data_IF_317041740811
#
_entry.id   IF_317041740811
#
_cell.length_a   1.000
_cell.length_b   1.000
_cell.length_c   1.000
_cell.angle_alpha   90.00
_cell.angle_beta   90.00
_cell.angle_gamma   90.00
#
_symmetry.space_group_name_H-M   'P 1'
#
loop_
_entity.id
_entity.type
_entity.pdbx_description
1 polymer ?
#
# COMPACT_ATOMS: atom_id res chain seq x y z
N UNK A 1 -9.05 -19.58 11.06
CA UNK A 1 -8.25 -19.16 9.88
C UNK A 1 -8.21 -18.01 10.20
N UNK A 2 -7.47 -17.30 10.54
CA UNK A 2 -7.58 -15.79 10.63
C UNK A 2 -8.01 -14.90 9.00
N UNK A 3 -8.75 -15.04 8.91
CA UNK A 3 -8.97 -14.04 7.51
C UNK A 3 -9.15 -12.41 8.00
N UNK A 4 -9.36 -11.79 6.98
CA UNK A 4 -8.76 -10.37 6.81
C UNK A 4 -10.50 -10.08 7.81
N UNK A 5 -10.69 -8.76 8.99
CA UNK A 5 -11.83 -8.77 10.03
C UNK A 5 -11.97 -7.84 8.30
N UNK A 6 -13.52 -7.86 7.83
CA UNK A 6 -14.52 -6.90 7.00
C UNK A 6 -15.59 -6.60 8.20
N UNK A 7 -14.92 -4.83 7.89
CA UNK A 7 -16.16 -4.16 8.71
C UNK A 7 -17.02 -3.10 7.39
N UNK A 8 -18.21 -3.30 7.56
CA UNK A 8 -19.31 -3.10 6.77
C UNK A 8 -19.58 -1.80 7.76
N UNK A 9 -19.55 -0.73 6.51
CA UNK A 9 -20.16 1.02 6.95
C UNK A 9 -20.67 1.10 6.36
N UNK A 10 -21.60 1.67 7.16
CA UNK A 10 -23.10 2.17 6.74
C UNK A 10 -23.44 3.33 5.91
N UNK A 11 -22.68 4.05 6.23
CA UNK A 11 -22.09 6.23 5.33
C UNK A 11 -20.79 5.94 6.01
N UNK A 12 -20.57 7.23 5.24
CA UNK A 12 -19.53 8.22 5.23
C UNK A 12 -19.16 8.52 6.37
N UNK A 13 -20.13 8.89 7.28
CA UNK A 13 -19.55 9.39 8.25
C UNK A 13 -19.34 8.64 9.81
N UNK A 14 -19.95 7.17 9.36
CA UNK A 14 -19.94 6.04 10.48
C UNK A 14 -18.08 5.43 9.59
N UNK A 15 -17.79 6.05 8.34
CA UNK A 15 -16.17 5.67 7.81
C UNK A 15 -15.78 6.61 8.82
N UNK A 16 -15.76 7.89 8.70
CA UNK A 16 -15.22 8.64 9.53
C UNK A 16 -14.91 8.35 10.97
N UNK A 17 -15.92 8.43 11.50
CA UNK A 17 -15.48 7.57 13.07
C UNK A 17 -14.56 6.84 13.02
N UNK A 18 -14.84 5.24 12.29
CA UNK A 18 -13.92 3.99 12.97
C UNK A 18 -12.68 4.71 12.26
N UNK A 19 -12.37 5.78 11.32
CA UNK A 19 -10.77 6.38 11.49
C UNK A 19 -10.46 6.72 12.52
N UNK A 20 -11.37 7.76 13.09
CA UNK A 20 -10.47 8.63 14.31
C UNK A 20 -10.55 7.67 15.44
N UNK A 21 -11.55 6.57 15.46
CA UNK A 21 -11.23 5.21 16.20
C UNK A 21 -9.97 4.75 16.10
N UNK A 22 -9.66 4.62 15.06
CA UNK A 22 -8.40 3.72 14.83
C UNK A 22 -7.29 4.86 15.30
N UNK A 23 -7.18 6.08 15.00
CA UNK A 23 -6.31 6.87 15.14
C UNK A 23 -5.82 7.03 16.31
N UNK A 24 -6.70 7.36 17.46
CA UNK A 24 -6.88 7.64 19.11
C UNK A 24 -6.66 6.26 19.83
N UNK A 25 -7.07 5.27 19.55
CA UNK A 25 -6.08 3.52 19.72
C UNK A 25 -4.97 3.69 19.45
N UNK A 26 -4.26 4.26 17.96
CA UNK A 26 -2.51 4.20 17.73
C UNK A 26 -2.06 5.18 18.57
N UNK A 27 -2.45 5.99 19.27
CA UNK A 27 -1.67 6.66 19.85
C UNK A 27 -1.85 7.04 21.61
N UNK A 28 -2.93 6.03 21.93
CA UNK A 28 -3.15 5.46 23.09
C UNK A 28 -2.05 4.49 23.50
N UNK A 29 -1.94 3.44 22.53
CA UNK A 29 -1.32 2.27 22.33
C UNK A 29 0.32 2.93 22.56
N UNK A 30 0.79 4.02 21.81
CA UNK A 30 2.25 4.91 21.47
C UNK A 30 2.20 5.30 22.96
N UNK A 31 1.53 5.55 23.53
CA UNK A 31 1.78 6.51 25.22
C UNK A 31 1.82 5.34 26.25
N UNK A 32 1.24 4.83 26.22
CA UNK A 32 0.97 3.61 26.69
C UNK A 32 2.35 2.19 26.79
N UNK A 33 2.58 2.17 25.85
CA UNK A 33 3.71 1.12 25.43
C UNK A 33 5.13 1.74 25.99
N UNK A 34 5.58 1.00 26.92
CA UNK A 34 6.72 1.05 27.63
C UNK A 34 8.36 0.62 26.59
N UNK A 35 8.25 -0.02 26.41
CA UNK A 35 8.99 -0.84 25.82
C UNK A 35 8.79 -1.39 24.21
N UNK A 36 7.42 -1.69 23.39
CA UNK A 36 7.20 -1.82 22.21
C UNK A 36 7.38 -0.41 20.87
N UNK A 37 7.23 -1.36 19.90
CA UNK A 37 6.77 0.02 18.79
C UNK A 37 5.55 0.01 18.33
N UNK A 38 5.06 1.09 17.97
CA UNK A 38 3.63 1.09 17.52
C UNK A 38 3.32 1.82 15.92
N UNK A 39 3.78 1.28 14.98
CA UNK A 39 3.33 1.93 13.75
C UNK A 39 2.54 2.87 13.91
N UNK A 40 2.67 3.62 12.64
CA UNK A 40 1.35 4.65 12.20
C UNK A 40 0.47 3.05 11.12
N UNK A 41 -1.02 3.48 11.38
CA UNK A 41 -1.93 2.55 10.23
C UNK A 41 -1.26 3.57 9.15
N UNK A 42 -1.61 2.42 8.12
CA UNK A 42 -1.27 2.94 6.77
C UNK A 42 -2.56 2.28 5.96
N UNK A 43 -2.91 2.79 5.08
CA UNK A 43 -4.45 2.80 4.92
C UNK A 43 -4.18 2.77 2.60
N UNK A 44 -5.24 1.95 2.42
CA UNK A 44 -5.13 1.57 0.90
C UNK A 44 -6.44 1.11 0.06
N UNK A 45 -6.79 2.22 -0.78
CA UNK A 45 -8.36 1.90 -1.16
C UNK A 45 -8.80 1.61 -2.75
N UNK A 46 -9.32 1.00 -2.63
CA UNK A 46 -9.55 -0.58 -3.77
C UNK A 46 -10.91 0.07 -4.27
N UNK A 47 -11.18 0.08 -5.97
CA UNK A 47 -12.23 0.66 -6.15
C UNK A 47 -13.22 -0.57 -6.15
N UNK A 48 -12.62 -1.70 -5.51
CA UNK A 48 -13.70 -2.74 -5.66
C UNK A 48 -13.29 -3.54 -4.65
N UNK A 49 -14.69 -3.61 -4.18
CA UNK A 49 -14.47 -4.54 -2.20
C UNK A 49 -14.13 -6.02 -2.71
N UNK A 50 -14.59 -6.77 -3.77
CA UNK A 50 -13.73 -8.31 -4.21
C UNK A 50 -12.75 -8.16 -4.17
N UNK A 51 -11.34 -7.63 -4.54
CA UNK A 51 -10.47 -7.51 -4.79
C UNK A 51 -9.04 -7.80 -3.77
N UNK A 52 -8.63 -8.70 -3.94
CA UNK A 52 -7.41 -9.37 -2.73
C UNK A 52 -6.11 -7.86 -2.84
N UNK A 53 -5.77 -8.29 -1.28
CA UNK A 53 -4.25 -7.37 -1.53
C UNK A 53 -2.91 -8.08 -2.18
N UNK A 54 -3.16 -8.19 -3.68
CA UNK A 54 -2.18 -8.34 -4.60
C UNK A 54 -1.68 -7.36 -5.18
N UNK A 55 -0.31 -7.70 -5.14
CA UNK A 55 0.69 -6.71 -5.69
C UNK A 55 0.88 -6.89 -7.35
N UNK A 56 1.88 -5.50 -8.18
CA UNK A 56 1.40 -5.98 -9.24
C UNK A 56 2.08 -6.85 -10.33
N UNK A 57 3.04 -7.26 -9.48
CA UNK A 57 3.98 -8.92 -9.91
C UNK A 57 3.25 -9.80 -10.26
N UNK A 58 2.20 -10.30 -8.92
CA UNK A 58 1.39 -11.05 -8.75
C UNK A 58 0.20 -11.10 -9.61
N UNK A 59 -0.38 -9.72 -10.03
CA UNK A 59 -1.35 -9.97 -10.76
C UNK A 59 -0.84 -10.01 -12.25
N UNK A 60 0.45 -9.59 -12.95
CA UNK A 60 1.02 -10.16 -14.00
C UNK A 60 1.76 -11.30 -14.26
N UNK A 61 1.87 -11.83 -12.98
CA UNK A 61 2.35 -13.35 -13.33
C UNK A 61 1.91 -14.57 -12.57
N UNK A 62 1.29 -15.54 -12.65
CA UNK A 62 0.98 -16.26 -11.76
C UNK A 62 2.03 -17.01 -11.15
N UNK A 63 3.34 -16.75 -11.80
CA UNK A 63 4.84 -17.53 -11.36
C UNK A 63 5.19 -17.14 -9.84
N UNK A 64 5.78 -18.11 -8.66
CA UNK A 64 6.53 -17.22 -7.95
C UNK A 64 7.73 -16.92 -8.05
N UNK A 65 8.28 -15.69 -7.48
CA UNK A 65 9.05 -14.99 -7.13
C UNK A 65 10.03 -15.01 -6.00
N UNK A 66 11.38 -15.24 -6.02
CA UNK A 66 11.91 -15.46 -5.48
C UNK A 66 12.69 -14.22 -4.90
N UNK A 67 13.17 -13.77 -4.34
CA UNK A 67 13.70 -12.15 -3.56
C UNK A 67 14.96 -11.97 -4.85
N UNK A 68 15.69 -12.94 -4.93
CA UNK A 68 16.82 -13.47 -5.79
C UNK A 68 16.90 -13.33 -7.09
N UNK A 69 15.90 -13.81 -8.07
CA UNK A 69 14.93 -14.05 -9.51
C UNK A 69 15.12 -12.81 -9.67
N UNK A 70 13.78 -11.82 -8.93
CA UNK A 70 13.28 -10.78 -9.06
C UNK A 70 14.41 -9.77 -9.17
N UNK A 71 15.77 -9.76 -8.17
CA UNK A 71 16.85 -8.89 -7.92
C UNK A 71 17.28 -8.84 -9.65
N UNK A 72 17.43 -10.23 -9.80
CA UNK A 72 18.43 -10.36 -11.43
C UNK A 72 17.42 -9.65 -11.91
N UNK A 73 16.39 -9.93 -12.33
CA UNK A 73 15.63 -9.42 -13.27
C UNK A 73 15.64 -7.78 -13.62
N UNK A 74 15.82 -7.35 -12.39
CA UNK A 74 16.15 -5.66 -11.96
C UNK A 74 17.33 -5.40 -12.65
N UNK A 75 18.29 -6.17 -12.22
CA UNK A 75 19.58 -5.90 -12.98
C UNK A 75 19.72 -6.03 -14.38
N UNK A 76 18.80 -7.02 -15.09
CA UNK A 76 18.75 -6.96 -16.44
C UNK A 76 17.99 -6.26 -17.19
N UNK A 77 16.92 -5.34 -16.44
CA UNK A 77 16.46 -3.96 -17.36
C UNK A 77 16.65 -3.29 -16.86
N UNK A 78 17.65 -2.73 -15.72
CA UNK A 78 18.61 -1.74 -15.41
C UNK A 78 19.13 -0.88 -16.70
N UNK A 79 19.87 -1.26 -17.64
CA UNK A 79 20.74 -0.34 -18.74
C UNK A 79 19.35 -0.37 -19.43
N UNK A 80 18.32 -0.69 -19.74
CA UNK A 80 17.22 -0.09 -20.78
C UNK A 80 16.84 0.96 -20.11
N UNK A 81 16.70 0.93 -19.02
CA UNK A 81 15.96 1.98 -18.14
C UNK A 81 17.08 3.58 -17.89
N UNK A 82 18.17 3.01 -17.97
CA UNK A 82 19.66 4.56 -17.82
C UNK A 82 19.70 4.70 -19.12
N UNK A 83 19.69 3.85 -19.84
CA UNK A 83 19.34 4.36 -21.64
C UNK A 83 18.46 4.95 -21.84
N UNK A 84 17.41 5.59 -21.55
CA UNK A 84 16.34 6.77 -21.40
C UNK A 84 16.12 7.32 -20.79
N UNK A 85 16.59 7.42 -19.11
CA UNK A 85 16.60 8.53 -18.32
C UNK A 85 17.96 8.94 -17.71
N UNK A 86 18.76 8.71 -18.50
CA UNK A 86 20.84 8.90 -17.87
C UNK A 86 21.06 8.87 -16.54
N UNK A 87 19.76 8.67 -15.50
CA UNK A 87 19.95 8.63 -13.98
C UNK A 87 20.70 7.30 -13.69
N UNK A 88 21.47 7.11 -13.06
CA UNK A 88 21.75 5.95 -12.30
C UNK A 88 20.69 5.28 -11.53
N UNK A 89 20.95 4.27 -10.88
CA UNK A 89 20.40 3.46 -9.61
C UNK A 89 21.45 2.62 -8.98
N UNK A 90 21.21 2.54 -7.77
CA UNK A 90 22.23 1.73 -7.02
C UNK A 90 21.02 0.11 -6.69
N UNK A 91 21.46 -0.63 -7.87
CA UNK A 91 20.90 -1.51 -8.08
C UNK A 91 21.16 -2.90 -7.09
N UNK A 92 22.37 -2.41 -6.06
CA UNK A 92 23.00 -3.50 -5.06
C UNK A 92 23.99 -5.09 -5.93
N UNK A 93 24.56 -5.43 -5.08
CA UNK A 93 25.55 -6.45 -5.59
C UNK A 93 24.49 -7.62 -5.36
N UNK A 94 24.64 -8.63 -6.51
CA UNK A 94 24.24 -9.79 -6.58
C UNK A 94 24.87 -10.52 -5.47
N UNK A 95 24.63 -10.87 -4.44
CA UNK A 95 25.08 -11.16 -3.14
C UNK A 95 24.61 -12.32 -2.99
N UNK A 96 25.12 -13.66 -2.42
CA UNK A 96 24.05 -14.83 -1.82
C UNK A 96 23.76 -14.33 -0.26
N UNK A 97 24.57 -13.29 0.18
CA UNK A 97 24.10 -12.96 1.74
C UNK A 97 23.63 -11.77 2.15
N UNK A 98 22.64 -11.51 0.89
CA UNK A 98 21.50 -10.66 1.64
C UNK A 98 20.84 -10.74 2.53
N UNK A 99 21.00 -10.57 3.90
CA UNK A 99 20.52 -10.35 5.14
C UNK A 99 18.81 -10.53 5.27
N UNK A 100 18.02 -11.50 4.63
CA UNK A 100 16.98 -11.35 4.27
C UNK A 100 16.10 -11.62 5.77
N UNK A 101 17.04 -12.18 6.66
CA UNK A 101 16.44 -11.84 7.94
C UNK A 101 16.10 -10.57 8.71
N UNK A 102 16.09 -9.15 8.28
CA UNK A 102 16.20 -7.61 8.61
C UNK A 102 14.86 -7.24 8.19
N UNK A 103 14.37 -6.26 8.76
CA UNK A 103 12.92 -5.42 8.47
C UNK A 103 13.97 -4.40 7.31
N UNK A 104 14.58 -4.47 6.58
CA UNK A 104 15.31 -3.73 5.68
C UNK A 104 14.60 -3.70 4.38
N UNK A 105 14.65 -2.61 3.66
CA UNK A 105 14.22 -2.46 2.50
C UNK A 105 14.86 -3.66 1.58
N UNK A 106 14.68 -3.86 0.00
CA UNK A 106 15.72 -5.16 -0.70
C UNK A 106 16.47 -4.58 -1.26
N UNK A 107 17.55 -4.67 -2.08
CA UNK A 107 18.54 -4.19 -2.81
C UNK A 107 17.52 -3.79 -4.06
N UNK A 108 17.91 -2.59 -4.16
CA UNK A 108 17.11 -1.64 -5.75
C UNK A 108 16.20 -1.24 -5.47
N UNK A 109 15.79 -0.73 -3.89
CA UNK A 109 14.34 -0.56 -3.72
C UNK A 109 13.88 0.70 -4.64
N UNK A 110 14.78 1.73 -4.55
CA UNK A 110 14.15 3.00 -5.09
C UNK A 110 14.34 2.68 -6.56
N UNK A 111 14.94 2.10 -7.80
CA UNK A 111 14.63 1.65 -8.79
C UNK A 111 13.56 0.50 -8.91
N UNK A 112 12.51 -0.02 -8.24
CA UNK A 112 11.55 -0.90 -7.70
C UNK A 112 10.31 0.10 -7.66
N UNK A 113 10.29 1.28 -7.07
CA UNK A 113 9.45 2.50 -7.06
C UNK A 113 9.48 2.77 -8.32
N UNK A 114 10.92 3.58 -8.62
CA UNK A 114 10.58 4.02 -9.96
C UNK A 114 9.76 3.23 -11.46
N UNK A 115 10.13 2.06 -11.48
CA UNK A 115 9.79 1.00 -12.27
C UNK A 115 7.87 0.79 -11.98
N UNK A 116 7.80 0.49 -10.91
CA UNK A 116 6.16 0.51 -10.34
C UNK A 116 5.47 1.74 -10.84
N UNK A 117 6.14 2.90 -10.93
CA UNK A 117 5.65 4.47 -11.37
C UNK A 117 5.35 4.27 -12.69
N UNK A 118 5.92 3.19 -13.49
CA UNK A 118 5.87 3.70 -14.71
C UNK A 118 5.35 2.18 -15.32
N UNK A 119 4.32 1.56 -14.45
CA UNK A 119 3.91 0.51 -14.70
C UNK A 119 4.46 -0.56 -14.77
N UNK A 120 5.70 -0.82 -14.29
CA UNK A 120 6.56 -2.01 -14.62
C UNK A 120 5.78 -3.13 -13.26
N UNK A 121 5.70 -4.29 -13.64
CA UNK A 121 5.63 -5.19 -12.46
C UNK A 121 6.47 -5.33 -11.25
N UNK A 122 5.43 -5.25 -9.76
CA UNK A 122 6.91 -4.92 -8.77
C UNK A 122 6.11 -5.53 -7.41
N UNK A 123 6.62 -6.33 -6.69
CA UNK A 123 5.86 -6.72 -5.71
C UNK A 123 5.98 -5.74 -4.50
N UNK A 124 6.18 -4.86 -4.67
CA UNK A 124 5.85 -3.65 -3.59
C UNK A 124 4.07 -3.49 -3.69
N UNK A 125 3.60 -3.45 -2.30
CA UNK A 125 2.16 -2.98 -2.28
C UNK A 125 1.96 -1.29 -1.72
N UNK A 126 1.71 -0.52 -2.56
CA UNK A 126 1.39 1.04 -1.86
C UNK A 126 0.25 1.14 -0.82
N UNK A 127 0.64 2.14 -0.23
CA UNK A 127 -0.50 2.61 0.79
C UNK A 127 -0.46 3.86 1.26
N UNK A 128 -0.85 4.58 1.90
CA UNK A 128 -0.83 5.93 1.39
C UNK A 128 -0.88 5.87 3.67
N UNK A 129 -0.20 6.97 4.00
CA UNK A 129 -0.88 7.38 5.82
C UNK A 129 -2.06 8.42 5.67
N UNK A 130 -2.99 8.59 4.78
CA UNK A 130 -3.90 9.42 4.77
C UNK A 130 -5.52 8.41 4.45
N UNK A 131 -6.23 8.27 5.65
CA UNK A 131 -7.67 7.75 5.00
C UNK A 131 -8.40 8.10 3.76
N UNK A 132 -7.82 9.43 3.78
CA UNK A 132 -8.49 10.38 2.97
C UNK A 132 -7.91 10.27 1.55
N UNK A 133 -6.86 9.87 1.08
CA UNK A 133 -6.37 9.26 0.10
C UNK A 133 -6.66 8.18 -0.47
N UNK A 134 -6.72 7.38 0.48
CA UNK A 134 -6.91 6.07 0.41
C UNK A 134 -8.11 5.81 -0.10
N UNK A 135 -9.56 6.44 0.54
CA UNK A 135 -10.72 6.69 -0.36
C UNK A 135 -10.69 7.57 -1.89
N UNK A 136 -9.80 8.19 -1.58
CA UNK A 136 -10.08 9.05 -2.73
C UNK A 136 -9.41 7.87 -3.59
N UNK A 137 -8.58 7.01 -3.68
CA UNK A 137 -7.86 6.31 -4.56
C UNK A 137 -9.37 4.71 -5.10
N UNK A 138 -10.19 4.30 -3.43
CA UNK A 138 -11.13 4.04 -3.99
C UNK A 138 -12.41 4.53 -4.87
N UNK A 139 -12.57 5.41 -4.84
CA UNK A 139 -13.91 6.47 -5.21
C UNK A 139 -13.44 6.87 -6.85
N UNK A 140 -12.60 7.21 -7.16
CA UNK A 140 -11.86 8.30 -8.20
C UNK A 140 -12.23 7.85 -9.61
N UNK A 141 -12.49 6.43 -9.83
CA UNK A 141 -13.20 5.72 -11.16
C UNK A 141 -14.70 5.46 -10.54
N UNK A 142 -15.29 6.14 -11.21
CA UNK A 142 -17.14 5.81 -10.82
C UNK A 142 -16.89 4.19 -11.09
N UNK A 143 -17.17 3.67 -9.99
CA UNK A 143 -16.60 2.36 -9.53
C UNK A 143 -17.83 1.20 -10.27
N UNK A 144 -18.16 0.14 -10.85
CA UNK A 144 -18.94 -0.66 -11.45
C UNK A 144 -19.27 -1.29 -10.71
N UNK A 145 -19.56 -1.54 -9.19
CA UNK A 145 -20.19 -2.14 -8.15
C UNK A 145 -20.79 -1.67 -7.38
N UNK A 146 -21.28 -2.46 -6.29
CA UNK A 146 -22.15 -2.17 -5.30
C UNK A 146 -21.52 -1.07 -3.98
N UNK A 147 -19.92 -1.51 -3.37
CA UNK A 147 -18.47 -0.89 -2.68
C UNK A 147 -17.86 -0.87 -3.24
N UNK A 148 -17.01 -0.02 -2.28
CA UNK A 148 -15.44 -0.09 -2.49
C UNK A 148 -14.75 -0.39 -1.56
N UNK A 149 -13.97 -0.63 -1.32
CA UNK A 149 -12.77 -1.17 0.35
C UNK A 149 -11.69 -0.01 0.12
N UNK A 150 -11.23 0.24 1.44
CA UNK A 150 -10.30 0.56 2.18
C UNK A 150 -9.61 -0.65 3.33
N UNK A 151 -8.79 -0.93 2.89
CA UNK A 151 -7.79 -1.64 3.82
C UNK A 151 -6.89 -0.50 5.15
N UNK A 152 -6.59 -1.06 6.24
CA UNK A 152 -6.14 -0.76 7.00
C UNK A 152 -4.79 -1.58 7.77
N UNK A 153 -3.86 -1.33 7.40
CA UNK A 153 -2.41 -2.09 8.17
C UNK A 153 -2.11 -1.35 9.22
N UNK A 154 -1.55 -2.47 10.15
CA UNK A 154 -0.80 -1.91 10.93
C UNK A 154 0.11 -2.55 11.24
N UNK A 155 1.89 -2.67 10.98
CA UNK A 155 3.03 -3.82 11.34
C UNK A 155 3.34 -3.95 12.92
N UNK A 156 3.12 -3.00 13.37
CA UNK A 156 3.51 -2.67 15.35
C UNK A 156 2.21 -2.65 16.03
N UNK A 157 1.86 -3.10 17.11
CA UNK A 157 0.90 -3.00 17.88
C UNK A 157 1.30 -2.86 19.58
N UNK A 158 2.78 -2.20 19.57
CA UNK A 158 3.39 -2.50 20.93
C UNK A 158 3.94 -3.59 21.53
N UNK A 159 3.61 -4.85 20.66
CA UNK A 159 4.05 -6.54 21.95
C UNK A 159 5.24 -6.37 20.84
N UNK A 160 6.05 -7.38 21.23
CA UNK A 160 7.84 -8.07 20.59
C UNK A 160 7.20 -8.87 19.35
N UNK A 161 7.34 -8.63 18.03
CA UNK A 161 7.30 -10.14 17.02
C UNK A 161 7.98 -10.93 17.53
N UNK A 162 7.18 -11.93 17.82
CA UNK A 162 7.53 -13.32 17.50
C UNK A 162 7.77 -14.15 16.55
N UNK A 163 9.06 -14.11 15.67
CA UNK A 163 9.07 -14.57 14.30
C UNK A 163 8.98 -16.55 14.73
N UNK A 164 8.01 -16.61 13.83
CA UNK A 164 7.70 -18.25 13.35
C UNK A 164 8.87 -18.31 12.24
N UNK A 165 9.48 -19.22 12.16
CA UNK A 165 10.69 -19.44 11.39
C UNK A 165 9.94 -19.41 9.77
N UNK A 166 8.89 -20.12 9.83
CA UNK A 166 8.42 -20.61 8.31
C UNK A 166 7.30 -19.76 7.61
N UNK A 167 6.42 -19.02 8.36
CA UNK A 167 5.56 -18.21 7.62
C UNK A 167 5.92 -17.08 6.85
N UNK A 168 4.12 -16.59 6.48
CA UNK A 168 4.28 -15.57 5.63
C UNK A 168 4.68 -14.25 6.34
N UNK A 169 4.65 -12.96 6.18
CA UNK A 169 5.11 -11.96 7.01
C UNK A 169 5.75 -10.42 5.96
N UNK A 170 4.52 -9.90 6.28
CA UNK A 170 4.33 -8.18 5.67
C UNK A 170 5.59 -7.50 6.42
N UNK A 171 5.94 -6.36 5.88
CA UNK A 171 7.50 -5.70 6.43
C UNK A 171 7.30 -4.12 5.20
N UNK A 172 6.81 -3.08 6.68
CA UNK A 172 7.12 -2.00 5.72
C UNK A 172 8.32 -1.09 5.71
N UNK A 173 8.69 -0.48 4.53
CA UNK A 173 9.71 -0.18 3.80
C UNK A 173 10.04 1.40 4.34
N UNK A 174 8.75 2.00 5.05
CA UNK A 174 9.05 3.37 5.34
C UNK A 174 8.68 4.24 4.45
N UNK A 175 8.59 5.59 5.18
CA UNK A 175 8.14 6.81 4.41
C UNK A 175 8.95 7.59 4.11
N UNK A 176 10.25 7.56 3.95
CA UNK A 176 11.67 8.78 3.73
C UNK A 176 12.18 7.89 2.54
N UNK A 177 11.99 7.81 1.39
CA UNK A 177 12.81 7.69 0.04
C UNK A 177 12.77 8.13 -0.89
N UNK A 178 13.88 8.15 -1.22
CA UNK A 178 14.53 9.26 -2.97
C UNK A 178 13.36 8.75 -3.96
N UNK A 179 12.79 9.20 -4.12
CA UNK A 179 11.97 8.41 -5.32
C UNK A 179 11.08 10.10 -5.89
N UNK A 180 10.14 10.04 -7.17
CA UNK A 180 9.12 10.23 -7.24
C UNK A 180 7.99 11.26 -6.62
N UNK A 181 8.11 12.69 -6.72
CA UNK A 181 7.74 13.53 -6.01
C UNK A 181 5.81 12.97 -5.66
N UNK A 182 5.47 12.14 -6.45
CA UNK A 182 4.13 11.55 -6.61
C UNK A 182 4.08 10.62 -5.05
N UNK A 183 5.29 10.20 -4.40
CA UNK A 183 4.96 9.10 -3.23
C UNK A 183 5.08 10.41 -2.12
N UNK A 184 5.34 11.30 -2.34
CA UNK A 184 5.11 12.15 -1.30
C UNK A 184 3.76 13.21 -1.28
N UNK A 185 3.46 13.20 -2.41
CA UNK A 185 2.06 14.12 -2.39
C UNK A 185 0.66 13.08 -2.26
N UNK A 186 1.27 12.19 -2.18
CA UNK A 186 0.15 10.84 -2.10
C UNK A 186 0.11 10.20 -0.66
N UNK A 187 1.22 10.36 0.31
CA UNK A 187 1.78 10.42 1.59
C UNK A 187 1.72 9.07 1.23
N UNK A 188 2.69 8.47 0.65
CA UNK A 188 2.55 6.98 0.08
C UNK A 188 3.69 6.21 1.17
N UNK A 189 3.72 4.86 1.89
CA UNK A 189 4.14 4.21 1.97
C UNK A 189 4.22 2.63 1.74
N UNK A 190 5.47 1.85 1.08
CA UNK A 190 5.28 0.58 0.49
C UNK A 190 5.60 -0.15 1.39
N UNK A 191 5.06 -1.60 1.47
CA UNK A 191 4.93 -2.47 1.96
C UNK A 191 5.62 -4.14 0.99
N UNK A 192 6.04 -5.14 1.68
CA UNK A 192 6.28 -6.07 0.93
C UNK A 192 5.74 -7.26 1.90
N UNK A 193 5.74 -8.26 1.28
CA UNK A 193 5.15 -9.58 1.58
C UNK A 193 6.20 -10.57 1.22
N UNK A 194 6.76 -11.63 2.08
CA UNK A 194 7.59 -12.67 1.83
C UNK A 194 7.15 -14.26 2.58
N UNK A 195 7.38 -15.02 2.67
CA UNK A 195 7.67 -16.20 3.07
C UNK A 195 8.81 -17.01 2.88
N UNK A 196 9.41 -17.85 3.63
CA UNK A 196 10.51 -18.74 3.37
C UNK A 196 9.79 -19.84 2.41
N UNK A 197 10.44 -20.36 1.58
CA UNK A 197 10.50 -21.67 0.45
C UNK A 197 11.90 -22.44 0.35
N UNK A 198 12.06 -23.18 1.03
CA UNK A 198 13.08 -24.32 0.95
C UNK A 198 14.44 -23.20 1.44
N UNK A 199 15.42 -23.00 0.64
CA UNK A 199 16.17 -21.97 1.36
C UNK A 199 16.16 -20.83 0.71
N UNK A 200 14.84 -19.91 0.18
CA UNK A 200 14.91 -18.58 -0.49
C UNK A 200 13.51 -18.21 0.09
N UNK A 201 13.87 -16.75 -0.01
CA UNK A 201 12.63 -16.19 0.59
C UNK A 201 12.09 -15.75 -0.95
N UNK A 202 10.60 -16.22 -0.86
CA UNK A 202 9.68 -15.70 -2.23
C UNK A 202 8.84 -14.43 -1.77
N UNK A 203 8.25 -13.88 -2.67
CA UNK A 203 7.13 -12.57 -2.15
C UNK A 203 5.70 -13.80 -2.57
N UNK A 204 4.64 -13.18 -1.53
CA UNK A 204 3.52 -13.95 -1.66
C UNK A 204 2.56 -12.56 -1.02
N UNK A 205 1.13 -12.95 -1.25
CA UNK A 205 -0.12 -12.03 -1.14
C UNK A 205 0.19 -11.70 0.16
N UNK A 206 -0.31 -10.42 0.49
CA UNK A 206 -0.24 -9.56 1.69
C UNK A 206 -1.30 -10.66 3.03
N UNK A 207 -2.38 -10.92 2.19
CA UNK A 207 -3.68 -11.75 3.22
C UNK A 207 -2.81 -13.22 3.50
N UNK A 208 -1.73 -13.59 3.09
CA UNK A 208 -1.30 -14.75 3.73
C UNK A 208 -1.24 -14.38 5.05
N UNK A 209 -0.02 -13.88 4.69
CA UNK A 209 0.43 -13.03 6.45
C UNK A 209 -0.26 -13.51 7.27
N UNK A 210 -1.66 -13.28 7.22
CA UNK A 210 -2.95 -13.48 8.40
C UNK A 210 -3.19 -14.65 8.49
N UNK A 211 -2.81 -15.49 7.73
CA UNK A 211 -3.30 -17.31 7.82
C UNK A 211 -2.64 -18.19 8.38
N UNK A 212 -1.39 -17.80 8.39
CA UNK A 212 0.13 -18.51 9.28
C UNK A 212 0.05 -18.44 11.03
N UNK A 213 -0.71 -17.49 11.49
CA UNK A 213 -0.32 -16.97 12.89
C UNK A 213 -1.19 -17.40 14.06
N UNK A 214 -0.81 -17.55 14.98
CA UNK A 214 -1.76 -18.37 16.12
C UNK A 214 -1.65 -17.26 17.05
N UNK A 215 -0.80 -15.77 16.92
CA UNK A 215 -0.82 -14.40 17.71
C UNK A 215 -0.85 -13.70 16.68
N UNK A 216 -2.20 -12.54 16.15
CA UNK A 216 -2.13 -11.17 15.88
C UNK A 216 -0.79 -10.32 16.27
N UNK A 217 0.32 -9.99 15.46
CA UNK A 217 1.44 -9.53 15.31
C UNK A 217 0.75 -7.90 14.81
N UNK A 218 0.51 -8.26 13.63
CA UNK A 218 0.13 -6.95 12.43
C UNK A 218 -1.27 -7.17 12.69
N UNK A 219 -2.05 -5.96 12.50
CA UNK A 219 -3.39 -5.92 12.50
C UNK A 219 -3.91 -5.77 10.65
N UNK A 220 -4.65 -6.09 10.30
CA UNK A 220 -4.75 -5.90 8.94
C UNK A 220 -6.60 -5.94 9.34
N UNK A 221 -7.55 -4.55 8.59
CA UNK A 221 -8.40 -4.86 8.74
C UNK A 221 -9.10 -4.26 6.94
N UNK A 222 -9.89 -4.87 6.66
CA UNK A 222 -11.21 -4.11 5.75
C UNK A 222 -12.09 -3.21 5.76
N UNK A 223 -12.47 -2.13 5.14
CA UNK A 223 -13.66 -1.26 5.65
C UNK A 223 -14.56 -1.51 4.04
N UNK A 224 -15.62 -1.78 3.97
CA UNK A 224 -16.79 -2.07 3.23
C UNK A 224 -17.33 -0.69 3.26
N UNK A 225 -17.26 -0.20 2.13
CA UNK A 225 -18.10 1.49 2.26
C UNK A 225 -18.85 1.35 0.38
N UNK A 226 -20.52 1.74 0.91
CA UNK A 226 -21.15 1.57 -0.15
C UNK A 226 -20.91 2.48 -1.47
N UNK A 227 -20.89 1.87 -2.34
CA UNK A 227 -20.90 3.44 -3.58
C UNK A 227 -21.69 4.29 -3.54
N UNK A 228 -22.65 3.85 -3.16
CA UNK A 228 -23.48 5.42 -2.83
C UNK A 228 -22.77 7.16 -2.33
N UNK A 229 -22.02 6.36 -1.44
CA UNK A 229 -21.24 7.79 -0.73
C UNK A 229 -20.37 7.99 -1.38
N UNK A 230 -20.22 7.67 -2.22
CA UNK A 230 -19.33 8.85 -3.37
C UNK A 230 -19.49 9.83 -3.85
N UNK A 231 -20.51 10.52 -3.26
CA UNK A 231 -21.20 11.77 -3.36
C UNK A 231 -20.83 12.61 -2.58
N UNK A 232 -21.15 12.07 -1.39
CA UNK A 232 -20.69 12.71 -0.18
C UNK A 232 -19.31 12.67 0.21
N UNK A 233 -18.35 11.79 -0.19
CA UNK A 233 -16.45 11.63 -0.23
C UNK A 233 -16.22 13.07 -0.97
N UNK A 234 -16.92 13.10 -2.17
CA UNK A 234 -16.31 13.86 -3.33
C UNK A 234 -17.08 15.39 -3.15
N UNK A 235 -17.75 15.37 -2.51
CA UNK A 235 -18.21 17.16 -1.89
C UNK A 235 -17.16 17.45 -0.68
N UNK A 236 -16.79 16.35 0.32
CA UNK A 236 -15.70 16.79 1.43
C UNK A 236 -14.29 16.72 0.57
N UNK A 237 -14.18 16.08 -0.32
CA UNK A 237 -12.52 16.19 -1.29
C UNK A 237 -12.25 17.10 -0.92
N UNK A 238 -13.11 17.92 -1.66
CA UNK A 238 -12.21 19.96 -2.33
C UNK A 238 -12.13 20.52 -1.14
N UNK A 239 -12.45 20.65 0.08
CA UNK A 239 -12.06 20.97 1.51
C UNK A 239 -10.88 20.74 1.58
N UNK A 240 -10.29 19.65 1.72
CA UNK A 240 -9.27 19.02 1.46
C UNK A 240 -8.15 19.07 1.03
N UNK A 241 -8.92 19.46 -0.51
CA UNK A 241 -7.46 19.56 -1.37
C UNK A 241 -7.18 18.19 -1.71
N UNK A 242 -7.84 17.39 -1.94
CA UNK A 242 -7.27 15.88 -1.91
C UNK A 242 -8.02 15.85 -3.87
N UNK A 243 -7.68 16.16 -4.68
CA UNK A 243 -7.93 15.58 -5.91
C UNK A 243 -6.70 15.04 -7.18
N UNK A 244 -6.93 14.32 -8.50
CA UNK A 244 -6.59 13.87 -9.50
C UNK A 244 -4.80 14.72 -9.10
N UNK A 245 -5.00 16.59 -9.36
CA UNK A 245 -3.89 16.93 -10.00
C UNK A 245 -2.61 17.20 -8.65
N UNK A 246 -3.70 17.32 -7.66
CA UNK A 246 -2.71 17.35 -5.84
C UNK A 246 -1.90 15.95 -6.00
N UNK A 247 -2.62 14.49 -6.24
CA UNK A 247 -1.64 13.74 -5.91
C UNK A 247 -0.58 12.97 -7.11
N UNK A 248 -0.94 13.93 -8.03
CA UNK A 248 -0.37 12.95 -9.43
C UNK A 248 0.43 14.11 -10.08
N UNK A 249 0.07 15.22 -9.82
CA UNK A 249 1.13 16.23 -10.44
C UNK A 249 0.83 16.29 -11.96
N UNK A 250 0.37 16.12 -13.21
CA UNK A 250 0.18 15.78 -14.40
C UNK A 250 -0.94 16.30 -14.99
N UNK A 251 -0.60 16.21 -16.38
CA UNK A 251 -1.31 17.71 -16.88
C UNK A 251 -3.14 16.50 -16.81
N UNK A 252 -2.83 15.24 -16.95
CA UNK A 252 -4.10 14.35 -17.58
C UNK A 252 -4.68 14.32 -16.33
N UNK A 253 -4.40 14.55 -14.95
CA UNK A 253 -4.94 14.44 -13.58
C UNK A 253 -5.25 15.86 -13.19
N UNK A 254 -4.27 16.83 -13.76
CA UNK A 254 -5.61 18.46 -14.28
C UNK A 254 -6.08 18.24 -15.28
N UNK A 255 -6.32 17.84 -16.03
CA UNK A 255 -7.55 17.67 -17.15
C UNK A 255 -8.81 17.12 -16.37
N UNK A 256 -8.57 16.09 -15.68
CA UNK A 256 -9.54 15.31 -14.72
C UNK A 256 -10.06 16.02 -13.88
N UNK A 257 -9.49 16.51 -12.97
CA UNK A 257 -9.67 17.41 -12.10
C UNK A 257 -10.63 18.67 -12.59
N UNK A 258 -10.06 19.25 -13.31
CA UNK A 258 -11.19 20.26 -14.35
C UNK A 258 -12.50 20.34 -14.47
N UNK A 259 -11.98 18.95 -15.12
CA UNK A 259 -13.79 18.67 -16.24
C UNK A 259 -14.77 17.85 -14.45
N UNK A 260 -14.20 17.53 -13.87
CA UNK A 260 -15.16 17.32 -12.41
C UNK A 260 -15.47 18.25 -11.81
N UNK A 261 -14.46 19.70 -11.64
CA UNK A 261 -15.20 20.51 -11.11
C UNK A 261 -16.09 21.77 -12.40
N UNK A 262 -16.35 21.61 -13.59
CA UNK A 262 -16.76 22.40 -14.39
C UNK A 262 -17.94 21.61 -14.78
N UNK A 263 -17.82 20.35 -15.00
CA UNK A 263 -18.96 19.69 -15.42
C UNK A 263 -19.39 18.54 -14.40
N UNK A 264 -19.09 17.90 -13.68
CA UNK A 264 -19.62 16.73 -12.85
C UNK A 264 -20.44 17.49 -12.01
N UNK A 265 -19.49 18.54 -11.23
CA UNK A 265 -19.82 19.53 -10.18
C UNK A 265 -21.20 20.06 -10.41
N UNK A 266 -21.59 20.70 -11.10
CA UNK A 266 -22.85 21.29 -12.00
C UNK A 266 -23.74 20.32 -11.52
N UNK A 267 -23.57 18.90 -12.30
CA UNK A 267 -24.55 17.95 -11.93
C UNK A 267 -24.61 17.03 -10.74
N UNK A 268 -24.52 17.87 -9.75
CA UNK A 268 -24.06 16.97 -8.52
C UNK A 268 -24.96 17.60 -7.59
#
# INVERSE_FOLDING_TARGET
>A
MPCVKEVLVEDWASYQAEVDQILENCEARRSTTSKGLVSAPLFRGQSNQSWPLLTTVERFSAKSWSIKRYHRLLQSVGPAVFSLTSKAWNLGEDTDNVDQSRHIPPPAYEFMIYLRHYGFPSPLLDWSRSPYVAAFFAFEHQPDCEAVAVYVFQEYLGYPKLFSGDGARIIGLGSYVITHERHYAQLCEYTICKKPVDKDDVYCNHEEALRDRVVPQDSLRKYIIPVTERQSFLRMRESMNIHGYSLFRDETSLMQTLAYREIEKDDL
#
